data_IF_471492615970
#
_entry.id   IF_471492615970
#
_cell.length_a   1.000
_cell.length_b   1.000
_cell.length_c   1.000
_cell.angle_alpha   90.00
_cell.angle_beta   90.00
_cell.angle_gamma   90.00
#
_symmetry.space_group_name_H-M   'P 1'
#
loop_
_entity.id
_entity.type
_entity.pdbx_description
1 polymer ?
#
# COMPACT_ATOMS: atom_id res chain seq x y z
N UNK A 1 -4.29 -10.46 45.48
CA UNK A 1 -4.03 -10.71 44.93
C UNK A 1 -4.16 -10.36 44.05
N UNK A 2 -4.78 -9.97 44.47
CA UNK A 2 -4.46 -10.56 43.28
C UNK A 2 -4.04 -10.17 42.39
N UNK A 3 -4.31 -9.99 42.54
CA UNK A 3 -3.98 -10.16 41.20
C UNK A 3 -4.65 -9.85 40.60
N UNK A 4 -4.67 -9.49 40.94
CA UNK A 4 -4.10 -9.45 39.94
C UNK A 4 -4.13 -9.60 39.34
N UNK A 5 -4.73 -9.03 40.06
CA UNK A 5 -4.24 -9.63 39.18
C UNK A 5 -4.32 -9.38 38.43
N UNK A 6 -4.01 -9.26 38.50
CA UNK A 6 -3.57 -9.04 38.18
C UNK A 6 -4.15 -9.12 37.12
N UNK A 7 -3.86 -8.98 37.29
CA UNK A 7 -4.02 -8.69 36.33
C UNK A 7 -4.13 -8.76 35.81
N UNK A 8 -4.06 -8.30 35.88
CA UNK A 8 -3.95 -8.47 35.36
C UNK A 8 -4.30 -8.12 34.60
N UNK A 9 -4.29 -7.53 34.26
CA UNK A 9 -3.91 -7.57 33.72
C UNK A 9 -3.68 -7.14 32.86
N UNK A 10 -3.93 -7.11 33.24
CA UNK A 10 -3.68 -7.44 31.98
C UNK A 10 -3.72 -7.21 31.47
N UNK A 11 -3.59 -7.12 31.09
CA UNK A 11 -3.25 -7.46 30.47
C UNK A 11 -3.45 -7.49 29.36
N UNK A 12 -3.79 -7.05 30.20
CA UNK A 12 -3.75 -8.19 29.26
C UNK A 12 -4.07 -7.95 28.83
N UNK A 13 -4.17 -7.65 28.92
CA UNK A 13 -4.12 -8.27 27.59
C UNK A 13 -3.81 -8.36 27.43
N UNK A 14 -4.05 -7.88 27.25
CA UNK A 14 -4.52 -8.62 26.27
C UNK A 14 -4.20 -9.21 25.47
N UNK A 15 -5.08 -8.91 25.62
CA UNK A 15 -4.51 -9.80 24.31
C UNK A 15 -5.52 -9.78 24.15
N UNK A 16 -5.35 -10.03 24.27
CA UNK A 16 -6.17 -10.14 23.47
C UNK A 16 -6.26 -10.89 22.96
N UNK A 17 -6.79 -10.81 23.17
CA UNK A 17 -6.81 -11.65 22.79
C UNK A 17 -7.49 -11.89 22.40
N UNK A 18 -7.97 -11.67 22.27
CA UNK A 18 -8.49 -11.99 21.93
C UNK A 18 -9.18 -12.56 21.61
N UNK A 19 -9.83 -12.60 21.46
CA UNK A 19 -9.96 -13.38 20.98
C UNK A 19 -10.54 -13.90 20.32
N UNK A 20 -11.18 -14.33 19.75
CA UNK A 20 -11.91 -14.21 19.14
C UNK A 20 -10.85 -14.04 17.73
N UNK A 21 -11.60 -13.57 17.40
CA UNK A 21 -10.91 -12.96 16.26
C UNK A 21 -9.25 -12.20 16.05
N UNK A 22 -8.62 -12.08 15.34
CA UNK A 22 -7.39 -11.84 15.50
C UNK A 22 -7.19 -10.14 15.19
N UNK A 23 -6.80 -9.26 16.26
CA UNK A 23 -6.98 -7.90 16.13
C UNK A 23 -5.72 -7.55 15.49
N UNK A 24 -5.33 -7.06 13.89
CA UNK A 24 -4.62 -6.66 13.45
C UNK A 24 -4.41 -5.03 13.86
N UNK A 25 -3.10 -4.60 14.31
CA UNK A 25 -2.26 -3.09 14.53
C UNK A 25 -1.86 -2.58 13.04
N UNK A 26 -2.63 -1.31 13.02
CA UNK A 26 -1.60 -0.72 11.69
C UNK A 26 -0.33 -1.26 11.46
N UNK A 27 0.42 -0.86 11.79
CA UNK A 27 1.93 -1.61 11.28
C UNK A 27 1.80 -2.94 10.61
N UNK A 28 0.38 -4.01 11.47
CA UNK A 28 1.00 -5.57 10.96
C UNK A 28 0.08 -5.06 9.42
N UNK A 29 -0.79 -4.13 9.22
CA UNK A 29 -1.35 -4.10 7.77
C UNK A 29 -0.46 -4.01 6.84
N UNK A 30 0.10 -2.62 7.54
CA UNK A 30 1.15 -1.92 6.43
C UNK A 30 2.58 -2.62 6.22
N UNK A 31 2.67 -3.77 7.14
CA UNK A 31 3.90 -5.02 6.33
C UNK A 31 3.26 -5.77 5.89
N UNK A 32 2.25 -6.11 5.86
CA UNK A 32 1.38 -7.21 4.88
C UNK A 32 1.09 -6.55 3.25
N UNK A 33 1.15 -5.30 3.42
CA UNK A 33 1.42 -4.23 2.24
C UNK A 33 2.98 -4.47 1.38
N UNK A 34 3.51 -4.37 2.24
CA UNK A 34 5.00 -4.00 1.81
C UNK A 34 5.43 -5.85 1.43
N UNK A 35 5.02 -6.79 1.87
CA UNK A 35 5.13 -8.31 1.88
C UNK A 35 4.36 -8.81 0.82
N UNK A 36 3.31 -8.00 -0.07
CA UNK A 36 2.75 -8.45 -0.93
C UNK A 36 1.61 -9.05 -0.67
N UNK A 37 1.03 -9.35 0.32
CA UNK A 37 0.12 -10.60 1.07
C UNK A 37 -1.24 -10.36 0.56
N UNK A 38 -1.69 -11.59 -0.05
CA UNK A 38 -3.13 -11.38 -1.09
C UNK A 38 -3.72 -11.43 0.12
N UNK A 39 -4.12 -12.11 1.12
CA UNK A 39 -4.95 -11.49 2.72
C UNK A 39 -5.34 -9.94 2.66
N UNK A 40 -4.53 -9.03 2.47
CA UNK A 40 -4.58 -7.52 2.28
C UNK A 40 -5.84 -7.19 1.63
N UNK A 41 -6.08 -8.00 0.74
CA UNK A 41 -7.30 -7.70 -0.18
C UNK A 41 -8.65 -8.26 0.48
N UNK A 42 -8.58 -9.48 1.22
CA UNK A 42 -9.74 -10.00 1.85
C UNK A 42 -10.32 -8.94 3.05
N UNK A 43 -9.07 -8.35 3.92
CA UNK A 43 -9.41 -7.31 4.21
C UNK A 43 -9.77 -6.48 4.15
N UNK A 44 -9.52 -6.24 2.86
CA UNK A 44 -10.58 -4.66 2.47
C UNK A 44 -11.81 -4.86 1.83
N UNK A 45 -11.76 -6.21 2.08
CA UNK A 45 -12.95 -7.10 1.35
C UNK A 45 -14.25 -6.91 2.60
N UNK A 46 -13.50 -7.21 3.70
CA UNK A 46 -14.11 -6.85 4.90
C UNK A 46 -14.54 -5.90 5.18
N UNK A 47 -14.14 -4.46 4.92
CA UNK A 47 -14.46 -3.87 5.56
C UNK A 47 -13.01 -2.93 5.72
N UNK A 48 -11.54 -3.58 5.74
CA UNK A 48 -10.61 -2.13 6.06
C UNK A 48 -10.69 -0.85 5.17
N UNK A 49 -10.84 -0.24 5.40
CA UNK A 49 -10.21 0.98 4.72
C UNK A 49 -9.20 1.26 4.01
N UNK A 50 -9.47 1.22 2.08
CA UNK A 50 -8.37 0.76 1.46
C UNK A 50 -7.29 2.20 1.28
N UNK A 51 -8.15 3.60 1.67
CA UNK A 51 -6.90 4.24 1.81
C UNK A 51 -6.37 4.71 2.87
N UNK A 52 -6.37 3.52 3.65
CA UNK A 52 -5.34 3.42 4.93
C UNK A 52 -4.11 4.08 4.67
N UNK A 53 -3.65 4.78 5.40
CA UNK A 53 -2.31 5.28 5.01
C UNK A 53 -1.45 5.47 6.43
N UNK A 54 0.05 5.31 6.49
CA UNK A 54 0.60 5.54 7.39
C UNK A 54 1.30 6.88 8.26
N UNK A 55 2.44 6.95 8.58
CA UNK A 55 2.46 8.19 8.84
C UNK A 55 3.27 9.05 8.17
N UNK A 56 3.72 8.25 7.21
CA UNK A 56 4.39 9.01 6.08
C UNK A 56 3.31 9.22 4.92
N UNK A 57 2.01 8.85 5.14
CA UNK A 57 1.22 9.24 4.05
C UNK A 57 1.36 8.33 3.20
N UNK A 58 1.95 6.87 3.37
CA UNK A 58 1.56 5.80 1.87
C UNK A 58 1.01 5.20 2.64
N UNK A 59 0.15 5.10 1.24
CA UNK A 59 -1.04 4.03 1.45
C UNK A 59 -0.49 2.49 1.08
N UNK A 60 -2.00 1.56 1.35
CA UNK A 60 -1.68 0.48 0.96
C UNK A 60 -1.15 -0.01 -0.17
N UNK A 61 -1.60 1.01 -1.43
CA UNK A 61 -1.28 0.86 -2.90
C UNK A 61 0.13 1.14 -2.82
N UNK A 62 0.37 2.37 -2.43
CA UNK A 62 1.95 3.19 -2.48
C UNK A 62 2.91 2.30 -1.86
N UNK A 63 2.91 1.41 -0.87
CA UNK A 63 3.32 0.39 -0.17
C UNK A 63 3.99 -0.91 -1.03
N UNK A 64 2.27 -1.84 -1.17
CA UNK A 64 2.78 -2.57 -2.24
C UNK A 64 3.34 -2.35 -4.14
N UNK A 65 3.00 -1.42 -4.32
CA UNK A 65 3.84 -0.66 -5.60
C UNK A 65 5.38 -0.40 -5.16
N UNK A 66 5.64 -0.04 -4.56
CA UNK A 66 7.17 0.60 -4.27
C UNK A 66 7.97 -0.71 -4.14
N UNK A 67 6.69 -1.98 -3.47
CA UNK A 67 7.87 -3.17 -3.03
C UNK A 67 7.43 -4.30 -4.18
N UNK A 68 7.01 -3.83 -5.12
CA UNK A 68 7.37 -4.39 -6.49
C UNK A 68 6.32 -6.00 -6.80
N UNK A 69 5.13 -5.10 -5.72
CA UNK A 69 3.70 -6.68 -5.91
C UNK A 69 2.57 -6.23 -6.89
N UNK A 70 2.84 -6.24 -7.36
CA UNK A 70 1.70 -5.81 -9.25
C UNK A 70 0.76 -6.30 -9.00
N UNK A 71 0.15 -7.79 -8.57
CA UNK A 71 -0.86 -8.52 -8.19
C UNK A 71 -1.68 -7.62 -7.25
N UNK A 72 -0.48 -7.63 -6.03
CA UNK A 72 -1.40 -6.89 -4.66
C UNK A 72 -2.06 -5.38 -5.48
N UNK A 73 -0.91 -4.30 -5.80
CA UNK A 73 -1.25 -3.73 -6.64
C UNK A 73 -2.75 -2.90 -7.29
N UNK A 74 -2.92 -4.31 -8.06
CA UNK A 74 -4.33 -4.61 -9.42
C UNK A 74 -5.06 -5.23 -8.16
N UNK A 75 -5.02 -5.49 -7.28
CA UNK A 75 -6.25 -5.88 -6.82
C UNK A 75 -6.90 -4.50 -5.64
N UNK A 76 -5.81 -3.88 -5.05
CA UNK A 76 -6.06 -2.49 -4.36
C UNK A 76 -6.63 -1.76 -5.33
N UNK A 77 -6.22 -1.38 -6.63
CA UNK A 77 -6.91 -0.77 -7.67
C UNK A 77 -7.96 -1.35 -8.26
N UNK A 78 -8.53 -2.16 -8.03
CA UNK A 78 -9.59 -2.35 -8.54
C UNK A 78 -10.96 -2.85 -7.58
N UNK A 79 -9.97 -2.50 -6.37
CA UNK A 79 -10.83 -1.91 -4.89
C UNK A 79 -11.35 -0.59 -4.62
N UNK A 80 -10.93 0.33 -5.89
CA UNK A 80 -10.60 1.25 -5.32
C UNK A 80 -10.05 2.12 -5.02
N UNK A 81 -8.66 1.71 -4.78
CA UNK A 81 -7.19 2.70 -4.18
C UNK A 81 -7.19 3.76 -5.17
N UNK A 82 -6.70 4.79 -4.74
CA UNK A 82 -6.34 5.94 -5.74
C UNK A 82 -4.85 5.90 -6.29
N UNK A 83 -5.07 5.85 -7.32
CA UNK A 83 -3.80 4.90 -7.71
C UNK A 83 -2.72 6.39 -8.01
N UNK A 84 -3.27 7.60 -7.74
CA UNK A 84 -2.35 9.13 -7.85
C UNK A 84 -2.42 9.39 -6.57
N UNK A 85 -2.89 9.12 -5.75
CA UNK A 85 -2.49 9.89 -4.11
C UNK A 85 -1.30 9.95 -3.62
N UNK A 86 -0.81 10.88 -3.27
CA UNK A 86 0.73 11.83 -3.06
C UNK A 86 0.75 10.93 -1.57
N UNK A 87 1.68 10.84 -1.19
CA UNK A 87 2.31 10.43 0.13
C UNK A 87 2.78 12.00 0.68
N UNK A 88 3.16 11.71 2.09
CA UNK A 88 3.42 12.65 2.59
C UNK A 88 4.90 14.20 2.34
N UNK A 89 5.41 12.92 1.23
CA UNK A 89 6.71 13.56 0.33
C UNK A 89 6.22 13.93 -1.05
N UNK A 90 4.88 13.97 -1.47
CA UNK A 90 4.75 14.52 -2.70
C UNK A 90 4.83 13.79 -4.03
N UNK A 91 5.39 12.31 -3.45
CA UNK A 91 5.70 11.42 -4.06
C UNK A 91 4.39 10.18 -4.56
N UNK A 92 3.73 10.17 -5.84
CA UNK A 92 3.06 9.20 -6.82
C UNK A 92 3.34 7.94 -6.49
N UNK A 93 2.81 6.69 -6.06
CA UNK A 93 3.48 5.56 -6.52
C UNK A 93 3.46 4.89 -8.21
N UNK A 94 3.21 5.36 -9.24
CA UNK A 94 4.10 5.39 -10.38
C UNK A 94 5.49 5.70 -10.63
N UNK A 95 5.68 7.16 -9.97
CA UNK A 95 6.98 7.42 -9.84
C UNK A 95 7.77 6.92 -8.78
N UNK A 96 7.26 5.91 -7.50
CA UNK A 96 8.05 5.10 -6.91
C UNK A 96 8.53 4.02 -7.73
N UNK A 97 7.36 3.60 -8.38
CA UNK A 97 7.36 2.15 -9.33
C UNK A 97 8.94 2.33 -10.75
N UNK A 98 9.03 3.37 -11.50
CA UNK A 98 9.71 3.96 -12.13
C UNK A 98 11.06 3.69 -11.57
N UNK A 99 11.50 4.69 -10.73
CA UNK A 99 12.44 4.76 -9.54
C UNK A 99 12.77 3.43 -9.44
N UNK A 100 12.02 2.43 -8.66
CA UNK A 100 12.46 1.53 -8.31
C UNK A 100 12.70 0.23 -9.66
N UNK A 101 12.15 0.54 -10.62
CA UNK A 101 12.50 -0.20 -12.07
C UNK A 101 11.65 -1.43 -12.25
N UNK A 102 10.24 -1.53 -11.59
CA UNK A 102 9.45 -1.91 -11.16
C UNK A 102 8.47 -2.62 -12.62
N UNK A 103 8.57 -3.06 -13.80
CA UNK A 103 8.23 -2.78 -15.19
C UNK A 103 6.85 -3.54 -14.54
N UNK A 104 6.20 -4.44 -14.10
CA UNK A 104 4.81 -5.06 -13.96
C UNK A 104 4.09 -4.46 -13.35
N UNK A 105 4.58 -3.72 -12.13
CA UNK A 105 3.94 -2.60 -11.23
C UNK A 105 3.19 -1.16 -12.36
N UNK A 106 4.63 -1.19 -12.92
CA UNK A 106 4.27 0.44 -14.08
C UNK A 106 3.15 0.25 -14.46
N UNK A 107 3.05 -1.00 -15.49
CA UNK A 107 1.94 -1.29 -16.16
C UNK A 107 0.73 -1.34 -15.47
N UNK A 108 0.71 -2.20 -14.49
CA UNK A 108 -0.58 -2.14 -13.73
C UNK A 108 -1.13 -0.64 -13.13
N UNK A 109 -0.65 -0.21 -13.00
CA UNK A 109 -0.66 1.37 -12.57
C UNK A 109 -1.23 2.57 -13.71
N UNK A 110 -0.35 2.32 -14.84
CA UNK A 110 -1.00 2.73 -16.23
C UNK A 110 -2.24 2.72 -16.55
N UNK A 111 -2.58 0.85 -16.67
CA UNK A 111 -3.77 0.85 -16.87
C UNK A 111 -5.31 1.23 -15.68
N UNK A 112 -4.73 1.25 -14.66
CA UNK A 112 -5.41 1.99 -13.69
C UNK A 112 -6.04 3.25 -13.72
N UNK A 113 -5.01 4.08 -14.64
CA UNK A 113 -5.13 5.54 -14.53
C UNK A 113 -3.93 6.56 -13.95
N UNK A 114 -2.55 5.44 -13.45
CA UNK A 114 -1.81 6.44 -13.11
C UNK A 114 -1.72 7.75 -14.00
N UNK A 115 -1.56 8.93 -13.54
CA UNK A 115 -0.98 9.95 -13.88
C UNK A 115 0.27 10.22 -14.08
N UNK A 116 1.22 9.99 -15.19
CA UNK A 116 2.60 9.96 -15.26
C UNK A 116 3.37 10.97 -14.38
N UNK A 117 1.95 12.26 -14.76
CA UNK A 117 2.71 14.07 -14.26
C UNK A 117 2.94 13.97 -12.98
N UNK A 118 2.00 13.12 -12.29
CA UNK A 118 1.70 13.08 -10.92
C UNK A 118 3.09 13.33 -10.13
N UNK A 119 2.85 13.99 -8.82
CA UNK A 119 4.38 13.77 -8.03
C UNK A 119 5.66 14.75 -8.07
N UNK A 120 6.26 15.34 -7.38
CA UNK A 120 7.45 15.42 -7.52
C UNK A 120 8.69 15.12 -6.67
N UNK A 121 9.29 14.24 -7.78
CA UNK A 121 9.40 14.48 -9.15
C UNK A 121 8.34 13.08 -9.93
N UNK A 122 7.82 13.98 -10.71
CA UNK A 122 6.99 13.01 -11.40
C UNK A 122 7.58 11.26 -11.96
N UNK A 123 6.35 10.18 -12.36
CA UNK A 123 7.16 9.03 -13.00
C UNK A 123 7.50 9.58 -14.37
N UNK A 124 7.01 10.81 -15.38
CA UNK A 124 7.71 11.34 -16.58
C UNK A 124 8.90 11.75 -15.96
N UNK A 125 9.09 12.93 -14.99
CA UNK A 125 10.48 12.83 -15.04
C UNK A 125 11.78 11.85 -14.40
N UNK A 126 11.27 11.12 -13.86
CA UNK A 126 12.03 10.25 -12.92
C UNK A 126 12.29 8.83 -14.27
N UNK A 127 11.46 8.70 -15.28
CA UNK A 127 11.97 8.12 -16.45
C UNK A 127 13.02 8.54 -17.73
N UNK A 128 12.80 9.95 -17.39
CA UNK A 128 13.89 10.86 -18.49
C UNK A 128 14.98 10.71 -17.12
N UNK A 129 15.03 10.86 -16.17
CA UNK A 129 16.58 10.59 -15.51
C UNK A 129 17.07 9.60 -15.84
N UNK A 130 16.61 8.64 -15.58
CA UNK A 130 17.15 6.93 -16.17
C UNK A 130 16.98 6.41 -17.04
N UNK A 131 16.80 7.33 -18.04
CA UNK A 131 16.22 6.80 -19.67
C UNK A 131 15.34 5.83 -19.47
N UNK A 132 14.31 5.70 -18.78
CA UNK A 132 13.64 4.75 -19.39
C UNK A 132 12.06 5.13 -19.56
N UNK A 133 11.39 4.22 -20.45
CA UNK A 133 10.25 4.58 -21.07
C UNK A 133 9.40 4.09 -20.34
N UNK A 134 8.14 5.03 -20.33
CA UNK A 134 6.24 4.83 -19.21
C UNK A 134 5.66 4.28 -20.66
N UNK A 135 5.03 3.18 -20.46
CA UNK A 135 3.59 2.72 -20.84
C UNK A 135 2.63 4.22 -21.39
N UNK A 136 2.46 4.84 -22.37
CA UNK A 136 1.34 5.61 -22.88
C UNK A 136 -0.20 5.32 -22.03
N UNK A 137 -0.58 6.10 -21.41
CA UNK A 137 -1.81 5.81 -21.27
C UNK A 137 -3.11 5.17 -22.10
N UNK A 138 -3.58 4.01 -21.75
CA UNK A 138 -4.71 3.42 -22.91
C UNK A 138 -3.85 3.10 -24.13
N UNK A 139 -2.33 2.75 -24.36
CA UNK A 139 -2.09 1.70 -24.74
C UNK A 139 -2.04 0.67 -24.33
N UNK A 140 -2.05 -0.45 -25.70
CA UNK A 140 -2.31 -2.42 -25.84
C UNK A 140 -1.39 -2.42 -26.51
#
# INVERSE_FOLDING_TARGET
MSEHGTGARPGDDQGTTEQGGTRLEPDQVFDLARQGADVLLDLVDAGLPVELADQAGNTLLMLAAYHGHAALTAGLAERGADVNRLNGNHQAPLAGAVFKNEPDVIRVLVEHGADPDAGTPSARATAQMFGRELPEPGAR
#
